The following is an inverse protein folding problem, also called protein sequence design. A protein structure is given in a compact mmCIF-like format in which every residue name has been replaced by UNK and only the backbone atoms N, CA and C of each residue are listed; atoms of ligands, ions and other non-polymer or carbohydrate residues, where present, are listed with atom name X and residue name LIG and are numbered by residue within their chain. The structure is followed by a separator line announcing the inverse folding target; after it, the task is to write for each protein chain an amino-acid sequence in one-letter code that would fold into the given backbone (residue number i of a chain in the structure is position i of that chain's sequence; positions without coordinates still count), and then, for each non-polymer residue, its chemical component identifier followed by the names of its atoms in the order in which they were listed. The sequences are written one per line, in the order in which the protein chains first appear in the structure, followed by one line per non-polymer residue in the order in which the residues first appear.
data_IF_026613695416
#
_entry.id   IF_026613695416
#
_cell.length_a   1.000
_cell.length_b   1.000
_cell.length_c   1.000
_cell.angle_alpha   90.00
_cell.angle_beta   90.00
_cell.angle_gamma   90.00
#
_symmetry.space_group_name_H-M   'P 1'
#
loop_
_entity.id
_entity.type
_entity.pdbx_description
1 polymer ?
#
# COMPACT_ATOMS: atom_id res chain seq x y z
N UNK A 1 22.62 1.06 6.41
CA UNK A 1 21.60 0.79 7.18
C UNK A 1 20.75 -0.58 6.86
N UNK A 2 20.28 -1.57 8.37
CA UNK A 2 19.36 -2.23 7.50
C UNK A 2 17.81 -1.75 7.95
N UNK A 3 16.69 -1.65 7.35
CA UNK A 3 15.63 -1.24 7.92
C UNK A 3 14.61 -2.53 8.27
N UNK A 4 14.10 -2.85 9.09
CA UNK A 4 12.85 -3.24 9.79
C UNK A 4 11.63 -3.02 10.57
N UNK A 5 10.76 -3.57 10.42
CA UNK A 5 9.65 -3.16 10.50
C UNK A 5 8.58 -4.59 10.28
N UNK A 6 7.22 -4.22 9.95
CA UNK A 6 6.25 -5.15 10.04
C UNK A 6 5.14 -4.76 9.03
N UNK A 7 4.60 -5.89 8.70
CA UNK A 7 3.42 -5.69 7.68
C UNK A 7 2.30 -4.80 8.59
N UNK A 8 1.68 -3.62 8.98
CA UNK A 8 0.97 -2.82 9.71
C UNK A 8 -0.35 -2.81 9.03
N UNK A 9 -1.48 -2.58 10.08
CA UNK A 9 -2.85 -2.49 9.69
C UNK A 9 -3.13 -0.53 9.08
N UNK A 10 -3.99 -0.56 8.29
CA UNK A 10 -4.08 0.99 7.35
C UNK A 10 -5.86 1.19 7.66
N UNK A 11 -6.41 0.22 8.76
CA UNK A 11 -7.51 0.72 9.13
C UNK A 11 -8.09 1.85 9.69
N UNK A 12 -8.88 2.52 9.13
CA UNK A 12 -9.27 4.12 9.30
C UNK A 12 -8.34 4.88 8.41
N UNK A 13 -7.50 4.06 7.43
CA UNK A 13 -6.89 5.69 6.45
C UNK A 13 -5.12 5.32 6.81
N UNK A 14 -4.71 5.21 5.12
CA UNK A 14 -3.30 4.83 4.86
C UNK A 14 -2.14 5.38 5.57
N UNK A 15 -2.60 6.73 6.12
CA UNK A 15 -1.54 7.44 7.00
C UNK A 15 -1.18 6.97 8.30
N UNK A 16 -2.52 6.18 8.71
CA UNK A 16 -2.16 5.22 10.03
C UNK A 16 -1.30 4.05 10.12
N UNK A 17 -0.62 3.46 8.62
CA UNK A 17 0.51 2.49 8.77
C UNK A 17 1.61 3.24 9.20
N UNK A 18 2.05 4.50 8.92
CA UNK A 18 2.84 5.12 9.27
C UNK A 18 2.99 5.58 10.80
N UNK A 19 1.71 5.64 11.23
CA UNK A 19 1.69 5.86 12.40
C UNK A 19 1.80 4.58 13.34
N UNK A 20 1.20 3.74 13.30
CA UNK A 20 1.33 2.57 13.79
C UNK A 20 2.51 1.73 13.66
N UNK A 21 3.48 2.29 12.23
CA UNK A 21 5.09 1.46 12.42
C UNK A 21 5.96 2.28 13.31
N UNK A 22 5.73 3.81 13.75
CA UNK A 22 6.66 4.42 14.65
C UNK A 22 5.89 3.92 15.95
N UNK A 23 4.78 4.08 16.37
CA UNK A 23 4.31 3.20 17.65
C UNK A 23 5.23 2.02 18.12
N UNK A 24 5.70 1.10 17.17
CA UNK A 24 6.46 0.11 17.73
C UNK A 24 8.13 0.06 17.02
N UNK A 25 8.42 1.49 16.61
CA UNK A 25 9.61 1.72 16.92
C UNK A 25 10.48 0.98 15.80
N UNK A 26 9.49 0.66 14.24
CA UNK A 26 10.09 0.67 12.93
C UNK A 26 11.13 1.56 12.09
N UNK A 27 11.54 0.97 11.26
CA UNK A 27 12.65 1.60 10.60
C UNK A 27 11.86 1.40 9.19
N UNK A 28 10.91 0.49 8.54
CA UNK A 28 10.36 -0.15 7.65
C UNK A 28 9.15 -0.60 8.00
N UNK A 29 7.90 -0.10 7.10
CA UNK A 29 7.09 -0.71 7.14
C UNK A 29 6.37 -1.79 5.39
N UNK A 30 5.29 -2.30 5.82
CA UNK A 30 4.34 -3.08 4.35
C UNK A 30 3.34 -2.61 4.99
N UNK A 31 2.65 -2.20 4.11
CA UNK A 31 0.60 -1.89 4.03
C UNK A 31 -0.19 -2.91 3.03
N UNK A 32 -1.01 -2.69 2.75
CA UNK A 32 -2.23 -3.11 1.77
C UNK A 32 -2.44 -1.58 1.21
N UNK A 33 -2.40 -1.39 0.19
CA UNK A 33 -2.34 -0.42 -0.30
C UNK A 33 -4.05 -0.09 -0.34
N UNK A 34 -5.17 -0.89 -0.71
CA UNK A 34 -6.59 -0.78 -0.74
C UNK A 34 -7.19 -2.02 -0.19
N UNK A 35 -8.26 -2.56 -0.32
CA UNK A 35 -9.18 -3.37 0.48
C UNK A 35 -9.09 -4.55 -0.04
N UNK A 36 -7.91 -5.43 0.11
CA UNK A 36 -7.72 -6.95 -0.45
C UNK A 36 -8.87 -7.61 -0.72
N UNK A 37 -9.55 -7.30 -0.42
CA UNK A 37 -10.95 -8.26 -0.66
C UNK A 37 -11.65 -7.56 -1.65
N UNK A 38 -11.74 -7.32 -2.52
CA UNK A 38 -12.01 -6.56 -3.09
C UNK A 38 -11.59 -6.25 -4.52
N UNK A 39 -12.11 -6.48 -5.97
CA UNK A 39 -10.89 -6.63 -6.86
C UNK A 39 -10.87 -4.66 -7.37
N UNK A 40 -11.61 -3.95 -7.33
CA UNK A 40 -12.10 -2.37 -7.63
C UNK A 40 -12.03 -1.70 -5.90
N UNK A 41 -11.12 -0.80 -5.66
CA UNK A 41 -11.00 0.11 -4.96
C UNK A 41 -11.02 1.48 -5.38
N UNK A 42 -11.70 2.53 -4.73
CA UNK A 42 -12.02 3.48 -5.16
C UNK A 42 -10.79 4.47 -5.17
N UNK A 43 -10.55 5.20 -6.32
CA UNK A 43 -9.28 5.88 -5.94
C UNK A 43 -8.49 6.81 -5.06
N UNK A 44 -7.29 6.82 -4.81
CA UNK A 44 -7.40 7.27 -3.41
C UNK A 44 -7.35 9.31 -3.56
N UNK A 45 -8.07 9.93 -3.03
CA UNK A 45 -8.15 11.35 -2.87
C UNK A 45 -6.87 11.82 -2.33
N UNK A 46 -6.67 12.96 -3.44
CA UNK A 46 -5.78 13.94 -3.30
C UNK A 46 -5.13 14.27 -1.54
N UNK A 47 -6.46 14.65 -0.72
CA UNK A 47 -6.15 14.62 0.54
C UNK A 47 -5.67 13.15 1.23
N UNK A 48 -6.05 11.85 1.19
CA UNK A 48 -5.31 10.50 1.57
C UNK A 48 -4.02 10.58 1.21
N UNK A 49 -3.83 10.97 0.11
CA UNK A 49 -2.25 10.82 -0.07
C UNK A 49 -1.78 11.92 0.07
N UNK A 50 -1.85 13.08 0.76
CA UNK A 50 -1.63 14.11 1.38
C UNK A 50 -1.45 13.57 2.70
N UNK A 51 -2.14 12.99 3.72
CA UNK A 51 -2.12 13.16 4.94
C UNK A 51 -0.89 11.98 4.73
N UNK A 52 -0.89 10.78 3.64
CA UNK A 52 0.36 9.79 4.13
C UNK A 52 1.44 9.81 3.87
N UNK A 53 1.70 11.20 2.95
CA UNK A 53 2.79 11.72 2.53
C UNK A 53 3.40 12.26 4.14
N UNK A 54 2.88 13.53 4.64
CA UNK A 54 2.65 14.26 5.93
C UNK A 54 3.36 13.18 7.01
N UNK A 55 2.38 12.00 7.12
CA UNK A 55 2.94 11.11 7.80
C UNK A 55 4.13 10.15 8.01
N UNK A 56 4.94 10.13 6.45
CA UNK A 56 6.04 9.39 6.36
C UNK A 56 6.98 10.10 6.84
N UNK A 57 6.96 11.47 6.18
CA UNK A 57 7.60 13.05 6.68
C UNK A 57 7.69 12.69 8.05
N UNK A 58 6.93 13.24 8.90
CA UNK A 58 6.73 13.04 10.65
C UNK A 58 7.42 12.35 10.97
N UNK A 59 7.23 10.85 10.71
CA UNK A 59 8.15 9.73 11.14
C UNK A 59 9.31 9.12 10.09
N UNK A 60 10.15 10.23 9.50
CA UNK A 60 11.03 9.82 8.74
C UNK A 60 10.96 8.51 7.98
N UNK A 61 10.25 8.11 7.04
CA UNK A 61 9.79 7.05 6.13
C UNK A 61 10.04 7.72 5.14
N UNK A 62 11.12 7.40 3.97
CA UNK A 62 11.46 7.46 2.99
C UNK A 62 11.09 6.54 2.23
N UNK A 63 10.84 6.58 0.59
CA UNK A 63 10.11 5.52 0.13
C UNK A 63 11.18 4.01 0.35
N UNK A 64 11.77 4.09 0.03
CA UNK A 64 13.08 2.78 0.57
C UNK A 64 12.65 2.47 1.59
N UNK A 65 11.65 2.75 2.80
CA UNK A 65 11.72 2.08 3.77
C UNK A 65 9.78 1.45 3.93
N UNK A 66 9.40 1.74 2.57
CA UNK A 66 8.10 1.30 2.51
C UNK A 66 7.73 -0.20 1.68
N UNK A 67 7.21 -0.58 1.85
CA UNK A 67 7.05 -1.88 0.54
C UNK A 67 5.62 -2.62 0.47
N UNK A 68 5.37 -1.81 -0.02
CA UNK A 68 3.60 -2.30 -0.31
C UNK A 68 2.97 -3.68 -0.69
N UNK A 69 1.93 -4.25 -0.16
CA UNK A 69 1.55 -5.54 -0.49
C UNK A 69 0.02 -5.07 -1.51
N UNK A 70 0.14 -6.43 -2.72
CA UNK A 70 -0.93 -6.34 -2.98
C UNK A 70 -1.85 -6.73 -2.75
N UNK A 71 -3.60 -7.09 -3.55
CA UNK A 71 -4.44 -8.21 -2.80
C UNK A 71 -3.92 -9.44 -3.48
N UNK A 72 -3.95 -10.23 -2.59
CA UNK A 72 -4.20 -11.27 -2.31
C UNK A 72 -5.41 -12.63 -3.53
N UNK A 73 -5.83 -11.76 -3.97
CA UNK A 73 -6.87 -12.14 -5.06
C UNK A 73 -6.02 -11.90 -6.59
N UNK A 74 -5.06 -10.88 -6.53
CA UNK A 74 -4.56 -10.81 -8.05
C UNK A 74 -3.47 -12.51 -8.05
N UNK A 75 -3.37 -12.75 -9.59
CA UNK A 75 -2.85 -13.69 -10.21
C UNK A 75 -2.92 -13.55 -11.69
N UNK A 76 -1.16 -13.16 -11.46
CA UNK A 76 -1.20 -12.90 -12.82
C UNK A 76 -0.44 -13.87 -13.46
N UNK A 77 -0.64 -15.07 -13.33
CA UNK A 77 -0.40 -16.58 -13.49
C UNK A 77 -1.52 -17.15 -13.74
N UNK A 78 -2.88 -16.32 -13.81
CA UNK A 78 -4.16 -16.97 -14.15
C UNK A 78 -4.28 -17.72 -15.33
N UNK A 79 -4.78 -18.99 -15.31
CA UNK A 79 -4.90 -20.29 -16.75
C UNK A 79 -6.05 -20.17 -17.43
N UNK A 80 -7.22 -18.51 -16.88
CA UNK A 80 -8.48 -18.43 -17.98
C UNK A 80 -7.74 -16.39 -18.08
N UNK A 81 -8.34 -16.78 -18.84
CA UNK A 81 -8.11 -15.29 -19.65
C UNK A 81 -8.47 -14.49 -19.07
N UNK A 82 -9.63 -14.37 -18.49
CA UNK A 82 -11.18 -13.33 -18.08
C UNK A 82 -10.15 -12.61 -16.93
N UNK A 83 -9.56 -13.87 -15.81
CA UNK A 83 -9.62 -13.67 -14.25
C UNK A 83 -7.94 -13.12 -14.13
N UNK A 84 -7.34 -13.26 -15.50
CA UNK A 84 -5.58 -12.82 -16.15
C UNK A 84 -5.94 -11.77 -16.42
N UNK A 85 -7.00 -10.91 -17.02
CA UNK A 85 -6.83 -9.24 -17.59
C UNK A 85 -7.36 -8.70 -16.32
N UNK A 86 -8.38 -9.12 -15.53
CA UNK A 86 -9.21 -8.87 -14.15
C UNK A 86 -8.11 -8.58 -13.45
N UNK A 87 -6.59 -9.81 -12.99
CA UNK A 87 -5.52 -9.65 -12.13
C UNK A 87 -4.68 -8.38 -12.63
N UNK A 88 -4.92 -8.42 -14.12
CA UNK A 88 -3.76 -7.34 -15.01
C UNK A 88 -4.12 -6.00 -14.49
N UNK A 89 -5.42 -5.69 -14.51
CA UNK A 89 -6.72 -4.55 -14.12
C UNK A 89 -6.37 -4.45 -12.76
N UNK A 90 -6.33 -5.03 -11.82
CA UNK A 90 -6.24 -4.79 -10.32
C UNK A 90 -4.86 -4.50 -10.25
N UNK A 91 -3.82 -4.88 -10.44
CA UNK A 91 -2.51 -4.85 -10.40
C UNK A 91 -2.12 -3.49 -10.82
N UNK A 92 -2.50 -3.01 -11.83
CA UNK A 92 -2.05 -1.75 -12.48
C UNK A 92 -2.65 -0.91 -11.61
N UNK A 93 -3.85 -0.36 -10.95
CA UNK A 93 -4.58 -0.05 -9.79
C UNK A 93 -3.61 0.25 -8.93
N UNK A 94 -2.82 -1.22 -8.18
CA UNK A 94 -2.07 -0.99 -6.93
C UNK A 94 -1.04 0.02 -7.70
N UNK A 95 -0.51 -0.54 -8.47
CA UNK A 95 1.16 0.14 -8.90
C UNK A 95 0.54 1.81 -8.88
N UNK A 96 -0.63 2.30 -9.67
CA UNK A 96 -0.95 3.45 -9.72
C UNK A 96 -1.17 4.70 -8.13
N UNK A 97 -2.11 3.64 -7.50
CA UNK A 97 -1.61 3.76 -6.40
C UNK A 97 -0.63 3.98 -5.44
N UNK A 98 0.61 2.94 -5.15
CA UNK A 98 1.83 3.71 -4.69
C UNK A 98 2.31 4.18 -5.54
N UNK A 99 2.35 4.61 -6.60
CA UNK A 99 3.04 5.50 -7.77
C UNK A 99 2.71 7.07 -7.13
N UNK A 100 1.05 7.12 -6.56
CA UNK A 100 0.64 8.54 -6.01
C UNK A 100 1.77 8.66 -4.73
N UNK A 101 2.03 7.96 -4.49
CA UNK A 101 2.97 8.26 -2.90
C UNK A 101 4.60 8.65 -2.84
N UNK A 102 4.74 8.98 -4.19
CA UNK A 102 6.33 8.70 -4.28
C UNK A 102 6.92 8.20 -3.63
#
# INVERSE_FOLDING_TARGET
MKYIGAHVSASGGVANAAIRAAEIGATAFALFTKNQRQWRAAPLSDETIAEFKAACEKYRFAPGQILPHDSYLINLGHPVEEALEKSREAFIDELTAASSWG
#
